data_IF_910398197772
#
_entry.id   IF_910398197772
#
_cell.length_a   1.000
_cell.length_b   1.000
_cell.length_c   1.000
_cell.angle_alpha   90.00
_cell.angle_beta   90.00
_cell.angle_gamma   90.00
#
_symmetry.space_group_name_H-M   'P 1'
#
loop_
_entity.id
_entity.type
_entity.pdbx_description
1 polymer ?
#
# COMPACT_ATOMS: atom_id res chain seq x y z
N UNK A 1 6.09 -31.28 -16.25
CA UNK A 1 6.39 -31.54 -15.05
C UNK A 1 7.50 -29.89 -15.16
N UNK A 2 6.70 -28.75 -14.89
CA UNK A 2 7.72 -27.70 -14.49
C UNK A 2 7.29 -26.98 -13.99
N UNK A 3 8.60 -26.79 -12.94
CA UNK A 3 8.36 -26.31 -11.57
C UNK A 3 8.11 -25.11 -11.56
N UNK A 4 7.03 -24.68 -11.73
CA UNK A 4 6.71 -23.16 -11.22
C UNK A 4 7.50 -22.34 -9.81
N UNK A 5 8.08 -21.87 -9.94
CA UNK A 5 9.32 -21.04 -9.61
C UNK A 5 8.33 -20.22 -8.44
N UNK A 6 8.44 -20.24 -7.15
CA UNK A 6 7.58 -19.49 -6.27
C UNK A 6 7.66 -17.68 -6.79
N UNK A 7 6.24 -17.12 -6.85
CA UNK A 7 6.79 -15.45 -7.05
C UNK A 7 7.60 -15.02 -5.97
N UNK A 8 8.53 -14.36 -6.49
CA UNK A 8 9.08 -13.39 -6.08
C UNK A 8 8.07 -12.26 -5.45
N UNK A 9 8.40 -11.76 -3.88
CA UNK A 9 7.49 -10.69 -3.25
C UNK A 9 8.68 -9.43 -2.59
N UNK A 10 8.99 -8.71 -3.05
CA UNK A 10 9.56 -7.43 -2.21
C UNK A 10 8.56 -6.21 -1.98
N UNK A 11 9.26 -6.57 -0.71
CA UNK A 11 9.42 -5.02 0.13
C UNK A 11 10.21 -3.58 0.15
N UNK A 12 9.38 -2.38 -0.36
CA UNK A 12 10.55 -1.55 -0.49
C UNK A 12 10.35 -0.70 0.90
N UNK A 13 11.05 -0.70 1.87
CA UNK A 13 11.37 -0.16 3.00
C UNK A 13 11.53 1.70 2.65
N UNK A 14 11.47 1.86 3.92
CA UNK A 14 12.34 3.64 4.35
C UNK A 14 11.26 4.62 4.46
N UNK A 15 12.27 5.80 4.99
CA UNK A 15 11.46 6.56 6.20
C UNK A 15 10.57 7.41 5.30
N UNK A 16 9.77 8.82 5.58
CA UNK A 16 8.60 8.86 4.79
C UNK A 16 9.54 10.25 4.37
N UNK A 17 9.04 10.32 2.93
CA UNK A 17 9.73 11.17 2.02
C UNK A 17 11.12 10.99 1.26
N UNK A 18 11.69 10.17 1.79
CA UNK A 18 13.05 9.53 0.85
C UNK A 18 13.04 8.76 -0.22
N UNK A 19 11.96 9.23 -0.55
CA UNK A 19 11.63 8.92 -1.93
C UNK A 19 11.41 7.66 -3.17
N UNK A 20 10.12 6.54 -1.68
CA UNK A 20 10.48 5.29 -2.09
C UNK A 20 9.44 5.43 -3.63
N UNK A 21 8.49 6.31 -3.58
CA UNK A 21 7.25 6.03 -4.69
C UNK A 21 8.14 6.59 -5.90
N UNK A 22 9.44 7.31 -5.53
CA UNK A 22 10.26 7.43 -7.15
C UNK A 22 10.76 6.76 -7.47
N UNK A 23 11.61 6.30 -6.47
CA UNK A 23 12.10 4.40 -6.98
C UNK A 23 11.44 3.60 -7.81
N UNK A 24 10.56 3.38 -6.82
CA UNK A 24 9.13 2.35 -7.78
C UNK A 24 8.92 2.78 -9.26
N UNK A 25 8.85 4.05 -9.59
CA UNK A 25 8.55 4.54 -10.44
C UNK A 25 9.43 4.20 -11.77
N UNK A 26 10.94 4.47 -11.28
CA UNK A 26 11.77 3.77 -11.90
C UNK A 26 12.24 2.41 -12.20
N UNK A 27 11.73 1.83 -11.32
CA UNK A 27 11.32 0.29 -11.26
C UNK A 27 10.81 -0.47 -12.59
N UNK A 28 9.77 0.48 -12.42
CA UNK A 28 8.28 -0.08 -12.99
C UNK A 28 8.74 0.47 -15.04
N UNK A 29 9.92 1.40 -15.01
CA UNK A 29 10.31 1.88 -16.55
C UNK A 29 11.02 1.02 -16.51
N UNK A 30 11.98 0.30 -15.56
CA UNK A 30 12.85 -0.69 -16.12
C UNK A 30 12.70 -2.55 -16.37
N UNK A 31 11.91 -2.72 -15.68
CA UNK A 31 11.13 -3.69 -15.63
C UNK A 31 9.88 -3.68 -15.68
N UNK A 32 9.36 -3.41 -16.65
CA UNK A 32 8.00 -3.53 -17.44
C UNK A 32 6.97 -4.47 -16.68
N UNK A 33 7.47 -6.01 -16.95
CA UNK A 33 7.24 -6.80 -16.52
C UNK A 33 6.87 -7.46 -14.52
N UNK A 34 7.44 -6.21 -14.56
CA UNK A 34 7.27 -6.05 -12.66
C UNK A 34 6.02 -5.55 -12.32
N UNK A 35 5.42 -6.50 -11.06
CA UNK A 35 4.14 -5.78 -10.56
C UNK A 35 4.13 -4.89 -9.40
N UNK A 36 4.32 -3.75 -9.44
CA UNK A 36 4.05 -2.71 -8.68
C UNK A 36 3.21 -2.39 -7.57
N UNK A 37 3.17 -2.24 -6.23
CA UNK A 37 2.11 -1.87 -5.37
C UNK A 37 2.35 -1.02 -4.58
N UNK A 38 2.21 0.61 -4.93
CA UNK A 38 2.54 1.47 -3.98
C UNK A 38 1.07 1.56 -3.14
N UNK A 39 1.95 2.29 -2.11
CA UNK A 39 1.30 2.51 -0.73
C UNK A 39 -0.33 3.08 -0.81
N UNK A 40 -1.50 3.07 -0.17
CA UNK A 40 -2.59 3.45 -0.77
C UNK A 40 -3.04 4.99 0.24
N UNK A 41 -1.88 5.53 -0.44
CA UNK A 41 -2.18 6.83 0.58
C UNK A 41 -3.51 7.70 -0.06
N UNK A 42 -3.65 7.37 -0.77
CA UNK A 42 -5.02 8.28 -1.56
C UNK A 42 -6.08 7.54 -0.66
N UNK A 43 -6.29 6.53 -0.47
CA UNK A 43 -7.67 5.90 0.37
C UNK A 43 -7.57 6.48 2.14
N UNK A 44 -6.04 6.97 2.36
CA UNK A 44 -6.23 7.40 3.63
C UNK A 44 -6.64 8.99 4.48
N UNK A 45 -6.42 9.54 2.55
CA UNK A 45 -6.71 10.88 2.82
C UNK A 45 -8.51 11.07 2.13
N UNK A 46 -9.19 10.54 2.06
CA UNK A 46 -10.50 9.89 1.44
C UNK A 46 -11.23 8.39 1.75
N UNK A 47 -11.11 8.48 3.05
CA UNK A 47 -11.89 7.76 3.86
C UNK A 47 -13.46 7.92 3.35
N UNK A 48 -14.38 6.83 2.49
CA UNK A 48 -15.68 6.64 2.52
C UNK A 48 -16.60 6.84 3.94
N UNK A 49 -17.35 8.14 4.03
CA UNK A 49 -18.41 8.32 5.09
C UNK A 49 -19.06 7.54 5.15
N UNK A 50 -19.66 6.67 6.21
CA UNK A 50 -21.06 6.01 6.36
C UNK A 50 -21.67 7.52 6.43
N UNK A 51 -22.86 7.72 6.36
CA UNK A 51 -23.91 9.13 6.78
C UNK A 51 -24.58 8.66 7.59
N UNK A 52 -24.35 8.91 8.39
CA UNK A 52 -25.14 8.76 10.09
C UNK A 52 -25.00 10.29 10.85
N UNK A 53 -23.83 10.67 11.00
CA UNK A 53 -23.90 12.01 11.98
C UNK A 53 -23.29 12.89 11.49
N UNK A 54 -23.61 14.12 11.91
CA UNK A 54 -22.99 15.61 11.41
C UNK A 54 -21.70 15.43 10.96
N UNK A 55 -21.11 14.92 10.08
CA UNK A 55 -19.30 15.49 9.81
C UNK A 55 -18.53 16.98 9.76
N UNK A 56 -18.35 16.69 10.96
CA UNK A 56 -17.05 17.76 11.34
C UNK A 56 -16.51 18.33 10.46
N UNK A 57 -15.76 19.06 9.93
CA UNK A 57 -14.44 19.65 8.86
C UNK A 57 -13.37 18.52 9.60
N UNK A 58 -13.36 17.61 8.11
CA UNK A 58 -11.77 16.93 8.34
C UNK A 58 -12.55 15.14 8.50
N UNK A 59 -13.83 14.76 8.74
CA UNK A 59 -13.77 13.35 8.84
C UNK A 59 -13.55 12.68 7.99
N UNK A 60 -13.14 12.96 6.59
CA UNK A 60 -12.65 11.62 5.35
C UNK A 60 -11.02 11.74 5.16
N UNK A 61 -10.09 12.71 5.97
CA UNK A 61 -8.70 12.68 6.16
C UNK A 61 -7.99 12.40 7.07
N UNK A 62 -8.07 10.93 7.58
CA UNK A 62 -7.88 10.17 8.37
C UNK A 62 -6.74 10.01 9.03
N UNK A 63 -5.50 10.40 7.47
CA UNK A 63 -4.22 10.84 7.86
C UNK A 63 -4.11 12.22 8.58
N UNK A 64 -4.50 13.26 7.92
CA UNK A 64 -4.36 14.16 8.38
C UNK A 64 -5.12 14.45 10.32
N UNK A 65 -6.02 13.95 9.97
CA UNK A 65 -6.63 13.53 11.95
C UNK A 65 -5.85 12.82 12.86
N UNK A 66 -4.80 12.10 12.28
CA UNK A 66 -3.66 11.11 12.88
C UNK A 66 -2.69 12.20 13.12
N UNK A 67 -2.05 13.20 12.03
CA UNK A 67 -0.87 14.39 12.40
C UNK A 67 -1.64 15.74 13.53
N UNK A 68 -3.09 15.67 13.28
CA UNK A 68 -3.71 16.87 14.41
C UNK A 68 -3.81 16.42 15.54
N UNK A 69 -4.57 15.04 15.74
CA UNK A 69 -4.54 14.31 17.59
C UNK A 69 -3.97 13.23 17.45
N UNK A 70 -3.20 12.65 17.64
CA UNK A 70 -2.55 11.36 17.55
C UNK A 70 -2.95 10.57 18.42
N UNK A 71 -3.07 11.30 20.36
CA UNK A 71 -4.07 10.67 20.91
C UNK A 71 -5.15 9.70 21.02
N UNK A 72 -5.70 10.74 19.46
CA UNK A 72 -7.44 10.01 19.67
C UNK A 72 -7.12 8.91 18.36
N UNK A 73 -6.69 9.69 17.23
CA UNK A 73 -6.38 9.36 16.05
C UNK A 73 -5.73 7.87 15.15
N UNK A 74 -4.25 7.87 16.34
CA UNK A 74 -3.44 6.77 15.98
C UNK A 74 -3.47 5.35 15.72
N UNK A 75 -4.52 5.21 16.91
CA UNK A 75 -4.96 3.46 16.67
C UNK A 75 -5.74 3.05 15.89
N UNK A 76 -6.81 4.10 15.33
CA UNK A 76 -7.22 3.93 14.40
C UNK A 76 -6.83 4.33 12.69
N UNK A 77 -5.96 4.99 12.47
CA UNK A 77 -4.93 5.20 11.42
C UNK A 77 -4.11 4.39 10.94
N UNK A 78 -3.38 3.48 12.34
CA UNK A 78 -2.55 2.73 12.41
C UNK A 78 -3.39 0.96 11.81
N UNK A 79 -4.46 0.79 12.42
CA UNK A 79 -5.34 0.06 12.32
C UNK A 79 -6.15 0.12 10.16
N UNK A 80 -6.04 1.00 9.90
CA UNK A 80 -6.83 1.00 8.82
C UNK A 80 -5.63 0.86 7.99
N UNK A 81 -4.64 2.30 8.17
CA UNK A 81 -3.06 1.57 7.04
C UNK A 81 -2.72 0.47 6.92
N UNK A 82 -2.90 -0.71 8.05
CA UNK A 82 -2.38 -2.30 8.21
C UNK A 82 -3.50 -2.91 7.52
N UNK A 83 -4.85 -2.68 7.35
CA UNK A 83 -5.43 -3.77 6.69
C UNK A 83 -5.48 -3.16 5.17
N UNK A 84 -5.67 -1.63 4.69
CA UNK A 84 -5.46 -1.40 3.81
C UNK A 84 -4.23 -1.89 2.66
N UNK A 85 -2.78 -2.14 3.23
CA UNK A 85 -1.94 -2.54 3.27
C UNK A 85 -2.09 -4.27 2.50
N UNK A 86 -2.80 -5.06 3.61
CA UNK A 86 -2.88 -6.45 3.81
C UNK A 86 -3.87 -6.50 2.31
N UNK A 87 -4.88 -6.05 2.17
CA UNK A 87 -6.04 -6.19 0.89
C UNK A 87 -4.94 -5.92 -0.46
N UNK A 88 -4.38 -4.74 -0.03
CA UNK A 88 -3.53 -5.18 -1.75
C UNK A 88 -2.74 -5.89 -1.91
N UNK A 89 -2.09 -6.26 -0.80
CA UNK A 89 -1.11 -7.11 -0.68
C UNK A 89 -1.75 -9.22 -1.09
N UNK A 90 -3.00 -9.35 -0.99
CA UNK A 90 -3.51 -10.45 -1.14
C UNK A 90 -4.80 -9.96 -2.70
N UNK A 91 -4.35 -9.13 -3.33
CA UNK A 91 -5.26 -8.81 -3.94
C UNK A 91 -4.59 -9.42 -5.69
N UNK A 92 -4.71 -10.84 -6.26
CA UNK A 92 -4.55 -11.45 -7.42
C UNK A 92 -3.79 -10.55 -8.45
N UNK A 93 -2.60 -10.39 -8.84
CA UNK A 93 -2.00 -9.76 -9.75
C UNK A 93 -2.93 -9.82 -11.12
N UNK A 94 -2.30 -9.31 -12.13
CA UNK A 94 -3.55 -8.58 -13.29
C UNK A 94 -2.99 -9.62 -13.81
N UNK A 95 -3.80 -10.27 -15.20
CA UNK A 95 -3.69 -11.51 -15.86
C UNK A 95 -2.16 -11.61 -16.31
N UNK A 96 -1.06 -12.33 -16.42
CA UNK A 96 0.13 -12.40 -16.57
C UNK A 96 -0.10 -12.53 -18.01
N UNK A 97 0.96 -12.09 -19.22
CA UNK A 97 1.09 -13.02 -20.23
C UNK A 97 1.42 -14.17 -20.83
N UNK A 98 0.66 -15.03 -20.88
CA UNK A 98 0.80 -16.60 -21.27
C UNK A 98 2.60 -16.74 -20.88
N UNK A 99 3.52 -17.65 -20.37
CA UNK A 99 4.93 -17.60 -20.75
C UNK A 99 5.58 -16.62 -19.70
N UNK A 100 5.53 -15.82 -19.25
CA UNK A 100 6.50 -14.93 -18.17
C UNK A 100 7.02 -15.53 -16.59
N UNK A 101 8.06 -16.24 -17.03
CA UNK A 101 8.67 -16.51 -15.68
C UNK A 101 9.01 -16.24 -15.16
N UNK A 102 8.39 -16.66 -13.40
CA UNK A 102 8.43 -16.06 -12.18
C UNK A 102 7.62 -14.20 -11.92
N UNK A 103 6.80 -14.77 -11.74
CA UNK A 103 6.30 -13.18 -11.14
C UNK A 103 6.94 -12.32 -10.36
N UNK A 104 7.75 -11.05 -10.30
CA UNK A 104 8.21 -10.43 -9.07
C UNK A 104 6.88 -9.45 -8.74
N UNK A 105 6.79 -9.31 -7.56
CA UNK A 105 5.72 -8.66 -7.03
C UNK A 105 6.69 -7.58 -5.94
N UNK A 106 6.28 -5.90 -5.89
CA UNK A 106 7.15 -4.98 -5.23
C UNK A 106 6.24 -4.14 -4.76
N UNK A 107 6.52 -4.21 -3.17
CA UNK A 107 4.95 -3.54 -2.47
C UNK A 107 5.95 -2.15 -1.84
N UNK A 108 5.11 -0.85 -1.79
CA UNK A 108 5.54 0.27 -1.28
C UNK A 108 5.50 -0.20 0.44
N UNK A 109 6.38 -0.47 1.22
CA UNK A 109 6.19 -1.18 2.67
C UNK A 109 5.91 -2.33 2.76
N UNK A 110 5.49 -2.84 3.56
CA UNK A 110 5.38 -3.89 4.17
C UNK A 110 4.27 -3.90 5.68
N UNK A 111 3.15 -4.86 5.68
CA UNK A 111 2.65 -5.05 7.51
C UNK A 111 3.70 -5.13 8.31
N UNK A 112 4.93 -5.15 8.32
CA UNK A 112 6.20 -5.25 9.16
C UNK A 112 6.26 -4.02 9.69
N UNK A 113 6.41 -2.50 8.66
CA UNK A 113 6.62 -1.57 8.81
C UNK A 113 5.35 -0.80 9.49
N UNK A 114 4.56 -1.21 9.61
CA UNK A 114 3.21 -0.38 10.09
C UNK A 114 3.04 -0.93 11.39
N UNK A 115 3.42 -2.24 12.19
CA UNK A 115 4.30 -2.43 13.07
C UNK A 115 5.53 -2.16 13.95
N UNK A 116 6.60 -2.46 13.04
CA UNK A 116 7.92 -1.56 14.05
C UNK A 116 8.45 -0.68 13.51
#
# INVERSE_FOLDING_TARGET
MGRGGRALRLALEGNIAVGKSTFLRLLGATFPQWHLVTEPVAQWRKVPGSSTAKASVGSGNLLQMMYQEPARWSYTFQTFSCISRMKMMLEPPPEQLPGTPHPVRVFERSVYSDRY
#
